data_IF_629645274408
#
_entry.id   IF_629645274408
#
_cell.length_a   1.000
_cell.length_b   1.000
_cell.length_c   1.000
_cell.angle_alpha   90.00
_cell.angle_beta   90.00
_cell.angle_gamma   90.00
#
_symmetry.space_group_name_H-M   'P 1'
#
loop_
_entity.id
_entity.type
_entity.pdbx_description
1 polymer ?
#
# COMPACT_ATOMS: atom_id res chain seq x y z
N UNK A 1 -26.20 20.96 3.00
CA UNK A 1 -26.21 20.03 4.16
C UNK A 1 -25.98 18.09 3.49
N UNK A 2 -25.87 18.19 2.24
CA UNK A 2 -25.76 16.31 1.39
C UNK A 2 -24.59 16.24 1.74
N UNK A 3 -23.54 17.32 0.91
CA UNK A 3 -21.79 17.23 0.69
C UNK A 3 -21.16 16.69 2.05
N UNK A 4 -21.72 17.28 3.14
CA UNK A 4 -20.90 17.53 4.56
C UNK A 4 -21.04 15.86 4.97
N UNK A 5 -22.22 15.48 5.14
CA UNK A 5 -22.29 14.07 5.37
C UNK A 5 -21.69 12.86 4.68
N UNK A 6 -21.53 12.98 3.51
CA UNK A 6 -20.76 12.14 2.26
C UNK A 6 -19.68 12.16 2.66
N UNK A 7 -18.65 13.28 2.67
CA UNK A 7 -17.75 13.20 3.66
C UNK A 7 -17.26 12.33 4.71
N UNK A 8 -17.44 12.69 5.92
CA UNK A 8 -17.48 12.08 7.27
C UNK A 8 -17.82 10.84 6.91
N UNK A 9 -18.78 10.34 6.02
CA UNK A 9 -19.18 8.79 5.87
C UNK A 9 -17.74 7.96 5.13
N UNK A 10 -17.03 8.85 4.30
CA UNK A 10 -16.28 8.61 3.47
C UNK A 10 -14.62 7.93 4.27
N UNK A 11 -14.56 9.39 5.50
CA UNK A 11 -13.95 8.97 6.43
C UNK A 11 -13.42 7.69 7.21
N UNK A 12 -14.85 7.61 7.68
CA UNK A 12 -14.90 6.16 8.39
C UNK A 12 -14.57 5.10 7.63
N UNK A 13 -15.20 5.04 5.98
CA UNK A 13 -15.05 3.81 5.53
C UNK A 13 -13.36 3.38 5.29
N UNK A 14 -12.98 4.64 5.06
CA UNK A 14 -11.22 4.86 5.23
C UNK A 14 -10.39 3.84 6.28
N UNK A 15 -11.02 4.61 7.40
CA UNK A 15 -10.69 4.44 8.60
C UNK A 15 -10.58 2.95 9.08
N UNK A 16 -11.90 2.35 8.48
CA UNK A 16 -12.17 0.88 8.49
C UNK A 16 -11.56 -0.23 7.83
N UNK A 17 -11.53 0.30 6.79
CA UNK A 17 -10.95 -0.14 5.72
C UNK A 17 -8.55 -0.61 6.45
N UNK A 18 -8.54 0.32 6.56
CA UNK A 18 -7.08 0.64 7.70
C UNK A 18 -7.28 -0.42 8.74
N UNK A 19 -8.05 -0.11 9.32
CA UNK A 19 -8.05 -1.33 10.15
C UNK A 19 -8.55 -2.70 10.57
N UNK A 20 -9.01 -2.86 9.25
CA UNK A 20 -9.05 -4.28 8.63
C UNK A 20 -7.41 -4.47 7.94
N UNK A 21 -6.65 -3.97 7.56
CA UNK A 21 -5.09 -4.12 6.76
C UNK A 21 -4.37 -4.24 8.14
N UNK A 22 -4.62 -3.73 9.31
CA UNK A 22 -3.39 -3.30 10.31
C UNK A 22 -4.13 -4.52 11.07
N UNK A 23 -5.20 -4.65 11.30
CA UNK A 23 -5.31 -6.04 11.90
C UNK A 23 -4.95 -7.53 11.25
N UNK A 24 -5.03 -7.69 9.89
CA UNK A 24 -4.51 -8.82 9.43
C UNK A 24 -3.31 -8.91 9.37
N UNK A 25 -2.35 -7.95 9.41
CA UNK A 25 -1.11 -7.86 9.65
C UNK A 25 -0.65 -8.00 11.27
N UNK A 26 -1.45 -7.98 12.23
CA UNK A 26 -0.87 -8.25 13.46
C UNK A 26 -0.35 -7.17 14.18
N UNK A 27 -0.74 -5.69 13.21
CA UNK A 27 0.02 -4.31 14.47
C UNK A 27 -1.35 -4.02 15.37
N UNK A 28 -2.34 -4.17 15.26
CA UNK A 28 -3.61 -4.01 15.90
C UNK A 28 -3.91 -5.16 16.54
N UNK A 29 -4.39 -5.46 17.44
CA UNK A 29 -4.83 -6.80 18.38
C UNK A 29 -6.32 -6.61 18.32
N UNK A 30 -7.04 -7.78 18.52
CA UNK A 30 -8.53 -8.36 17.82
C UNK A 30 -8.91 -8.00 19.06
N UNK A 31 -10.05 -7.05 19.12
CA UNK A 31 -11.11 -7.32 20.22
C UNK A 31 -11.54 -8.55 20.52
N UNK A 32 -11.30 -8.85 22.11
CA UNK A 32 -11.97 -10.17 22.80
C UNK A 32 -13.05 -11.16 22.25
N UNK A 33 -14.01 -10.60 21.24
CA UNK A 33 -15.17 -11.09 20.55
C UNK A 33 -14.55 -11.49 19.20
N UNK A 34 -13.66 -11.06 18.25
CA UNK A 34 -13.58 -11.78 16.99
C UNK A 34 -12.85 -12.68 16.34
N UNK A 35 -13.26 -13.83 16.20
CA UNK A 35 -13.21 -15.09 15.84
C UNK A 35 -12.47 -15.53 14.49
N UNK A 36 -12.51 -14.27 13.16
CA UNK A 36 -12.63 -14.62 12.27
C UNK A 36 -10.57 -14.89 12.13
N UNK A 37 -10.28 -16.37 11.69
CA UNK A 37 -9.47 -16.33 11.41
C UNK A 37 -8.48 -16.70 10.05
N UNK A 38 -7.19 -15.69 10.12
CA UNK A 38 -6.84 -15.33 9.24
C UNK A 38 -5.79 -16.63 8.66
N UNK A 39 -5.85 -16.55 7.29
CA UNK A 39 -4.91 -17.36 6.80
C UNK A 39 -3.95 -16.19 6.23
N UNK A 40 -2.58 -15.85 7.26
CA UNK A 40 -1.68 -15.23 6.84
C UNK A 40 -0.70 -16.28 6.63
N UNK A 41 0.14 -15.88 5.00
CA UNK A 41 1.18 -16.47 4.83
C UNK A 41 2.36 -16.60 6.33
N UNK A 42 2.19 -17.57 6.93
CA UNK A 42 3.72 -17.20 7.75
C UNK A 42 5.13 -17.30 7.32
N UNK A 43 4.93 -16.42 8.02
CA UNK A 43 6.83 -15.95 7.78
C UNK A 43 7.75 -15.97 8.82
N UNK A 44 7.74 -17.44 8.66
CA UNK A 44 9.06 -17.78 9.76
C UNK A 44 10.29 -16.94 9.38
N UNK A 45 10.65 -15.96 9.91
CA UNK A 45 11.98 -15.24 9.59
C UNK A 45 12.32 -14.02 10.73
N UNK A 46 12.86 -14.34 12.11
CA UNK A 46 13.14 -14.03 12.79
C UNK A 46 13.38 -12.54 12.52
N UNK A 47 14.07 -12.01 12.33
CA UNK A 47 14.36 -10.65 11.95
C UNK A 47 12.77 -9.60 11.24
N UNK A 48 12.20 -11.06 9.98
CA UNK A 48 10.68 -9.83 10.05
C UNK A 48 9.85 -9.80 11.21
N UNK A 49 9.99 -10.82 11.76
CA UNK A 49 8.73 -10.65 13.77
C UNK A 49 9.64 -9.33 14.28
N UNK A 50 10.89 -9.43 14.32
CA UNK A 50 11.38 -8.23 14.92
C UNK A 50 11.21 -6.86 14.68
N UNK A 51 11.76 -6.80 13.40
CA UNK A 51 10.98 -5.55 12.32
C UNK A 51 9.36 -5.18 12.51
N UNK A 52 8.73 -6.45 12.50
CA UNK A 52 7.24 -5.97 12.30
C UNK A 52 6.92 -5.63 13.86
N UNK A 53 7.06 -5.71 14.74
CA UNK A 53 7.20 -5.93 16.09
C UNK A 53 7.60 -3.98 16.42
N UNK A 54 8.69 -3.56 15.91
CA UNK A 54 9.13 -2.37 16.00
C UNK A 54 7.95 -1.08 15.62
N UNK A 55 7.09 -1.91 13.93
CA UNK A 55 6.42 -1.12 13.44
C UNK A 55 5.27 -0.99 14.68
N UNK A 56 4.86 -2.14 15.31
CA UNK A 56 3.76 -2.41 16.31
C UNK A 56 4.12 -1.63 17.56
N UNK A 57 4.93 -1.36 17.87
CA UNK A 57 5.37 -0.57 19.05
C UNK A 57 5.37 0.98 18.35
N UNK A 58 6.04 1.12 17.36
CA UNK A 58 6.05 2.59 16.94
C UNK A 58 4.14 3.28 16.77
N UNK A 59 3.64 2.39 16.00
CA UNK A 59 2.28 2.42 15.56
C UNK A 59 1.49 2.92 17.08
N UNK A 60 1.51 2.30 17.84
CA UNK A 60 0.86 2.35 19.40
C UNK A 60 1.29 3.46 19.95
N UNK A 61 2.65 3.68 19.90
CA UNK A 61 3.08 4.81 20.32
C UNK A 61 2.22 6.06 20.13
N UNK A 62 2.64 6.46 18.69
CA UNK A 62 2.32 7.17 18.12
C UNK A 62 0.66 7.91 17.81
N UNK A 63 0.12 6.67 18.13
CA UNK A 63 -1.48 6.56 18.09
C UNK A 63 -2.00 7.09 19.41
N UNK A 64 -0.87 6.48 20.67
CA UNK A 64 -1.74 7.19 21.88
C UNK A 64 -1.15 8.60 22.00
N UNK A 65 -0.30 8.96 22.02
CA UNK A 65 0.63 10.75 21.69
C UNK A 65 -0.59 11.71 20.51
N UNK A 66 -0.96 10.91 19.72
CA UNK A 66 -1.88 11.22 18.72
C UNK A 66 -3.69 11.43 19.88
N UNK A 67 -3.63 10.53 20.42
CA UNK A 67 -5.04 10.77 20.88
C UNK A 67 -5.16 11.87 22.02
N UNK A 68 -4.18 11.70 23.05
CA UNK A 68 -3.55 12.41 24.23
C UNK A 68 -3.45 14.16 23.33
N UNK A 69 -2.96 14.52 22.37
CA UNK A 69 -2.90 15.49 21.66
C UNK A 69 -4.34 16.21 21.39
N UNK A 70 -5.08 15.35 20.72
CA UNK A 70 -5.96 15.56 20.08
C UNK A 70 -7.24 15.40 21.10
N UNK A 71 -7.14 14.99 22.31
CA UNK A 71 -8.29 15.47 23.20
C UNK A 71 -7.75 16.90 24.06
N UNK A 72 -6.40 16.84 24.28
CA UNK A 72 -5.72 18.16 24.58
C UNK A 72 -6.27 19.61 23.87
N UNK A 73 -6.05 19.19 22.71
CA UNK A 73 -6.35 20.61 21.76
C UNK A 73 -8.25 20.71 21.86
N UNK A 74 -9.00 19.59 21.27
CA UNK A 74 -10.04 20.22 21.03
C UNK A 74 -10.77 20.66 22.64
N UNK A 75 -10.37 20.03 23.75
CA UNK A 75 -10.62 20.81 25.11
C UNK A 75 -9.92 22.14 25.33
N UNK A 76 -9.07 22.39 24.59
CA UNK A 76 -8.86 24.10 24.81
C UNK A 76 -9.62 24.84 23.59
N UNK A 77 -9.84 24.18 22.55
CA UNK A 77 -10.83 24.71 21.53
C UNK A 77 -12.41 25.09 21.70
N UNK A 78 -12.63 24.43 22.59
CA UNK A 78 -13.75 24.36 23.55
C UNK A 78 -13.59 25.06 24.53
N UNK A 79 -12.81 25.69 25.45
CA UNK A 79 -12.87 26.19 26.33
C UNK A 79 -12.45 27.69 26.12
N UNK A 80 -11.64 28.38 24.72
CA UNK A 80 -11.49 29.18 24.39
C UNK A 80 -12.40 29.46 23.48
N UNK A 81 -13.53 28.89 22.64
CA UNK A 81 -14.93 29.33 21.89
C UNK A 81 -15.80 29.58 23.42
N UNK A 82 -15.95 29.02 24.24
CA UNK A 82 -16.97 29.84 25.09
C UNK A 82 -16.32 30.68 26.38
N UNK A 83 -15.41 30.88 26.34
CA UNK A 83 -14.52 32.44 26.80
C UNK A 83 -15.34 33.48 25.72
N UNK A 84 -14.76 33.15 24.61
CA UNK A 84 -15.13 34.20 23.55
C UNK A 84 -16.43 34.39 23.23
N UNK A 85 -17.94 33.53 24.01
CA UNK A 85 -18.95 33.63 23.47
C UNK A 85 -19.26 34.98 24.69
N UNK A 86 -18.27 35.01 25.72
CA UNK A 86 -19.12 36.05 26.96
C UNK A 86 -18.54 37.89 26.59
N UNK A 87 -17.70 37.96 25.61
CA UNK A 87 -17.06 38.83 25.19
C UNK A 87 -17.99 39.43 23.35
N UNK A 88 -18.44 38.13 22.57
CA UNK A 88 -19.56 38.68 21.21
C UNK A 88 -20.66 37.77 21.67
N UNK A 89 -21.57 37.95 20.88
CA UNK A 89 -22.74 36.63 21.03
C UNK A 89 -22.12 35.57 20.18
N UNK A 90 -21.57 34.66 20.27
CA UNK A 90 -21.37 33.27 19.39
C UNK A 90 -22.41 32.63 19.87
N UNK A 91 -23.26 31.64 19.28
CA UNK A 91 -24.53 31.04 19.04
C UNK A 91 -23.82 29.23 19.17
N UNK A 92 -24.09 28.58 20.15
CA UNK A 92 -23.80 27.22 20.11
C UNK A 92 -23.86 26.40 18.99
N UNK A 93 -24.38 26.46 17.81
CA UNK A 93 -24.34 25.87 16.51
C UNK A 93 -22.94 26.25 15.92
N UNK A 94 -22.65 27.80 16.52
CA UNK A 94 -21.13 28.03 15.96
C UNK A 94 -19.94 27.31 16.42
N UNK A 95 -20.01 26.85 17.41
CA UNK A 95 -19.51 26.26 18.24
C UNK A 95 -18.89 24.74 17.89
N UNK A 96 -20.15 24.37 17.79
CA UNK A 96 -20.49 22.67 17.10
C UNK A 96 -20.17 23.38 15.46
N UNK A 97 -20.21 24.00 15.05
CA UNK A 97 -19.42 23.81 13.57
C UNK A 97 -17.89 24.23 13.78
N UNK A 98 -17.38 24.82 14.47
CA UNK A 98 -15.85 24.97 14.40
C UNK A 98 -14.94 23.72 15.24
N UNK A 99 -15.70 22.89 15.92
CA UNK A 99 -15.53 21.91 16.47
C UNK A 99 -15.43 20.42 15.84
N UNK A 100 -16.60 21.15 15.19
CA UNK A 100 -16.55 19.95 13.51
C UNK A 100 -15.40 20.00 12.48
N UNK A 101 -14.85 20.86 12.61
CA UNK A 101 -14.33 21.24 11.43
C UNK A 101 -12.65 20.86 12.03
N UNK A 102 -12.25 21.23 13.37
CA UNK A 102 -11.44 20.36 14.21
C UNK A 102 -11.43 19.12 13.98
N UNK A 103 -12.03 18.13 14.76
CA UNK A 103 -12.46 16.65 14.52
C UNK A 103 -11.98 16.29 12.97
N UNK A 104 -12.64 16.83 11.93
CA UNK A 104 -12.17 16.58 10.50
C UNK A 104 -11.30 16.32 9.77
N UNK A 105 -10.06 17.87 10.71
CA UNK A 105 -8.99 17.42 10.59
C UNK A 105 -7.86 16.49 11.53
N UNK A 106 -8.09 16.26 12.36
CA UNK A 106 -7.68 15.35 13.13
C UNK A 106 -8.17 13.79 13.24
N UNK A 107 -9.15 13.24 12.03
CA UNK A 107 -9.49 12.63 11.25
C UNK A 107 -8.52 12.32 10.32
N UNK A 108 -8.35 13.07 9.55
CA UNK A 108 -7.11 13.12 8.18
C UNK A 108 -5.87 12.31 8.68
N UNK A 109 -5.48 13.08 10.34
CA UNK A 109 -4.17 13.27 10.44
C UNK A 109 -4.29 11.45 10.75
N UNK A 110 -5.50 10.70 11.37
CA UNK A 110 -5.23 9.72 12.18
C UNK A 110 -5.42 8.28 10.78
N UNK A 111 -5.75 8.98 9.90
CA UNK A 111 -6.23 8.29 8.58
C UNK A 111 -4.18 8.20 7.99
N UNK A 112 -3.97 9.27 7.93
CA UNK A 112 -2.46 9.26 7.62
C UNK A 112 -1.32 8.47 7.93
N UNK A 113 -1.62 8.46 9.60
CA UNK A 113 -1.14 7.49 10.75
C UNK A 113 -1.06 6.19 9.94
N UNK A 114 -2.39 5.89 10.52
CA UNK A 114 -2.60 3.97 9.36
C UNK A 114 -2.15 4.02 8.31
N UNK A 115 -2.19 5.02 7.22
CA UNK A 115 -1.67 4.77 6.20
C UNK A 115 -0.44 4.37 6.16
N UNK A 116 0.56 5.55 6.75
CA UNK A 116 1.99 5.07 6.78
C UNK A 116 2.37 3.94 7.46
N UNK A 117 1.57 3.18 8.46
CA UNK A 117 2.13 2.32 9.09
C UNK A 117 1.42 0.82 8.07
N UNK A 118 0.40 1.05 7.06
CA UNK A 118 0.32 -0.01 6.18
C UNK A 118 1.29 0.03 5.08
N UNK A 119 1.64 0.92 4.84
CA UNK A 119 3.03 1.15 3.78
C UNK A 119 4.20 0.26 4.60
N UNK A 120 4.71 0.75 5.61
CA UNK A 120 5.84 0.37 6.48
C UNK A 120 5.40 -1.63 6.04
N UNK A 121 4.45 -1.89 6.67
CA UNK A 121 4.10 -3.23 6.95
C UNK A 121 4.28 -4.13 5.52
N UNK A 122 3.69 -3.14 4.14
CA UNK A 122 3.48 -4.06 2.82
C UNK A 122 5.41 -3.73 2.11
N UNK A 123 6.03 -2.70 2.56
CA UNK A 123 7.50 -2.49 2.70
C UNK A 123 8.08 -4.02 2.98
N UNK A 124 7.86 -3.79 4.18
CA UNK A 124 8.64 -4.83 5.03
C UNK A 124 8.13 -6.53 4.26
N UNK A 125 6.84 -6.35 4.17
CA UNK A 125 6.76 -7.84 3.26
C UNK A 125 7.08 -8.13 1.71
N UNK A 126 7.45 -7.13 1.53
CA UNK A 126 8.25 -7.18 0.34
C UNK A 126 9.24 -7.15 0.37
N UNK A 127 10.35 -6.78 0.61
CA UNK A 127 11.97 -6.95 0.82
C UNK A 127 12.32 -8.50 1.64
N UNK A 128 10.86 -9.27 2.44
CA UNK A 128 11.08 -10.55 2.95
C UNK A 128 10.30 -11.26 1.81
N UNK A 129 8.87 -11.13 1.40
CA UNK A 129 8.59 -12.36 0.74
C UNK A 129 8.74 -12.27 -0.96
N UNK A 130 8.95 -10.79 -1.42
CA UNK A 130 9.45 -11.18 -2.95
C UNK A 130 10.68 -10.97 -2.64
N UNK A 131 11.55 -10.64 -1.94
CA UNK A 131 12.89 -11.72 -2.07
C UNK A 131 13.13 -12.86 -2.13
N UNK A 132 12.18 -14.25 -1.74
CA UNK A 132 12.06 -15.55 -1.61
C UNK A 132 11.66 -15.38 -3.01
N UNK A 133 10.38 -14.42 -3.73
CA UNK A 133 10.44 -15.03 -5.30
C UNK A 133 11.75 -14.34 -6.07
N UNK A 134 13.03 -15.21 -5.73
CA UNK A 134 14.21 -15.23 -6.69
C UNK A 134 13.51 -14.36 -7.48
N UNK A 135 13.96 -13.40 -8.67
CA UNK A 135 14.01 -13.19 -9.68
C UNK A 135 14.61 -14.32 -10.58
N UNK A 136 13.76 -15.45 -10.84
CA UNK A 136 14.69 -16.37 -11.73
C UNK A 136 14.88 -15.75 -13.33
N UNK A 137 15.92 -14.95 -13.31
CA UNK A 137 16.45 -15.28 -14.54
C UNK A 137 16.57 -16.83 -15.48
N UNK A 138 15.80 -16.45 -16.79
CA UNK A 138 16.28 -17.23 -17.56
C UNK A 138 17.50 -17.84 -17.84
N UNK A 139 17.50 -19.58 -17.59
CA UNK A 139 19.02 -19.91 -17.84
C UNK A 139 20.05 -19.49 -19.09
N UNK A 140 20.75 -19.82 -19.44
CA UNK A 140 21.51 -19.81 -20.23
C UNK A 140 20.96 -19.96 -21.41
N UNK A 141 20.40 -21.25 -21.77
CA UNK A 141 19.84 -21.98 -22.76
C UNK A 141 18.47 -21.23 -23.18
N UNK A 142 17.16 -20.80 -22.67
CA UNK A 142 16.35 -20.19 -22.85
C UNK A 142 16.86 -18.84 -23.60
N UNK A 143 17.93 -18.04 -22.30
CA UNK A 143 18.24 -16.95 -22.71
C UNK A 143 18.39 -16.55 -24.48
N UNK A 144 19.70 -18.09 -24.32
CA UNK A 144 20.27 -18.08 -25.86
C UNK A 144 18.80 -18.08 -27.55
N UNK A 145 18.18 -19.26 -27.16
CA UNK A 145 16.67 -19.60 -27.78
C UNK A 145 15.64 -18.42 -28.09
N UNK A 146 15.76 -17.62 -27.27
CA UNK A 146 14.37 -16.58 -27.20
C UNK A 146 15.31 -15.20 -27.73
N UNK A 147 16.94 -15.15 -27.79
CA UNK A 147 17.71 -14.59 -28.34
C UNK A 147 17.68 -14.37 -29.84
N UNK A 148 17.76 -15.45 -30.42
CA UNK A 148 18.68 -16.45 -31.33
C UNK A 148 16.74 -16.18 -32.62
N UNK A 149 16.00 -16.46 -31.95
CA UNK A 149 14.91 -15.83 -32.51
C UNK A 149 14.50 -14.53 -32.59
N UNK A 150 14.32 -13.96 -32.06
CA UNK A 150 14.16 -12.17 -31.69
C UNK A 150 15.48 -11.48 -32.68
N UNK A 151 16.49 -12.20 -33.07
CA UNK A 151 17.75 -11.41 -33.79
C UNK A 151 17.44 -11.83 -35.14
N UNK A 152 16.75 -12.87 -35.54
CA UNK A 152 16.49 -13.91 -36.97
C UNK A 152 15.50 -12.75 -37.04
N UNK A 153 14.52 -12.23 -36.59
CA UNK A 153 13.36 -11.81 -37.32
C UNK A 153 12.75 -9.94 -36.16
N UNK A 154 14.05 -9.52 -36.73
CA UNK A 154 14.21 -8.17 -36.36
C UNK A 154 13.35 -7.17 -37.03
N UNK A 155 13.33 -7.56 -38.12
CA UNK A 155 12.15 -6.35 -38.82
C UNK A 155 10.88 -6.62 -38.23
N UNK A 156 10.55 -8.28 -38.18
CA UNK A 156 9.10 -8.55 -37.26
C UNK A 156 9.19 -9.10 -36.24
N UNK A 157 9.73 -8.50 -34.69
CA UNK A 157 9.98 -9.14 -33.93
C UNK A 157 8.83 -9.96 -32.78
N UNK A 158 8.02 -10.32 -33.71
CA UNK A 158 5.79 -10.80 -33.07
C UNK A 158 5.96 -11.79 -32.97
N UNK A 159 6.58 -13.26 -32.74
CA UNK A 159 6.26 -14.49 -32.97
C UNK A 159 4.75 -14.67 -33.18
N UNK A 160 4.16 -15.44 -33.68
CA UNK A 160 2.68 -16.07 -33.99
C UNK A 160 2.54 -16.51 -32.50
N UNK A 161 1.12 -16.97 -32.31
CA UNK A 161 0.91 -18.18 -31.13
C UNK A 161 1.80 -19.52 -31.63
N UNK A 162 1.60 -20.18 -32.77
CA UNK A 162 2.40 -21.26 -33.07
C UNK A 162 3.75 -21.41 -32.23
N UNK A 163 4.49 -20.29 -32.55
CA UNK A 163 6.23 -19.80 -32.22
C UNK A 163 5.93 -19.64 -31.11
N UNK A 164 5.47 -19.10 -30.61
CA UNK A 164 4.94 -18.77 -28.79
C UNK A 164 5.30 -19.97 -28.25
N UNK A 165 4.03 -21.24 -28.80
CA UNK A 165 3.94 -22.03 -28.30
C UNK A 165 5.21 -23.02 -28.09
N UNK A 166 5.89 -23.08 -29.45
CA UNK A 166 7.07 -24.07 -29.19
C UNK A 166 8.02 -23.18 -29.16
N UNK A 167 8.41 -21.87 -28.53
CA UNK A 167 9.66 -21.16 -27.74
C UNK A 167 8.87 -21.44 -26.38
N UNK A 168 7.98 -21.96 -25.93
CA UNK A 168 7.49 -21.99 -24.47
C UNK A 168 8.13 -23.35 -24.53
N UNK A 169 7.62 -24.36 -25.13
CA UNK A 169 8.47 -26.14 -24.70
C UNK A 169 9.57 -26.55 -25.19
N UNK A 170 10.42 -25.44 -25.99
CA UNK A 170 11.73 -25.63 -25.82
C UNK A 170 11.87 -25.27 -24.84
N UNK A 171 12.16 -23.94 -24.32
CA UNK A 171 12.65 -23.16 -23.23
C UNK A 171 12.38 -24.31 -21.41
N UNK A 172 11.37 -24.75 -21.62
CA UNK A 172 10.50 -24.89 -20.74
C UNK A 172 9.91 -24.31 -19.71
N UNK A 173 9.47 -23.19 -20.46
CA UNK A 173 8.46 -22.02 -19.91
C UNK A 173 7.12 -21.51 -20.16
N UNK A 174 6.25 -20.95 -19.53
CA UNK A 174 5.01 -20.42 -20.20
C UNK A 174 4.92 -19.48 -21.35
N UNK A 175 3.73 -19.54 -21.93
CA UNK A 175 3.60 -18.95 -23.04
C UNK A 175 3.30 -17.32 -22.62
N UNK A 176 3.11 -16.83 -21.42
CA UNK A 176 3.05 -15.47 -20.65
C UNK A 176 4.07 -15.09 -20.01
N UNK A 177 5.41 -16.27 -20.11
CA UNK A 177 6.51 -15.77 -19.49
C UNK A 177 7.54 -15.10 -21.40
N UNK A 178 7.29 -16.20 -22.29
CA UNK A 178 7.35 -16.09 -23.82
C UNK A 178 7.15 -14.64 -24.20
N UNK A 179 6.12 -14.20 -23.79
CA UNK A 179 5.03 -13.18 -24.20
C UNK A 179 6.06 -11.38 -23.73
N UNK A 180 5.96 -11.92 -21.91
CA UNK A 180 6.32 -10.69 -21.18
C UNK A 180 7.89 -10.54 -21.87
N UNK A 181 8.80 -11.65 -22.01
CA UNK A 181 10.05 -11.68 -22.29
C UNK A 181 10.37 -11.00 -23.92
N UNK A 182 9.31 -11.12 -25.09
CA UNK A 182 9.46 -10.33 -26.01
C UNK A 182 9.20 -8.87 -26.25
N UNK A 183 8.32 -9.00 -25.51
CA UNK A 183 7.52 -7.58 -25.13
C UNK A 183 8.59 -6.33 -24.51
N UNK A 184 9.13 -6.98 -23.57
CA UNK A 184 10.48 -6.07 -22.66
C UNK A 184 11.79 -6.17 -23.95
N UNK A 185 12.05 -7.03 -24.38
CA UNK A 185 13.65 -7.42 -24.99
C UNK A 185 12.86 -6.20 -26.64
N UNK A 186 11.54 -6.02 -27.10
CA UNK A 186 11.24 -4.77 -28.29
C UNK A 186 11.94 -4.05 -27.78
N UNK A 187 10.85 -3.24 -26.16
CA UNK A 187 10.97 -1.89 -25.82
C UNK A 187 12.43 -1.56 -25.03
N UNK A 188 13.65 -2.75 -24.68
CA UNK A 188 14.94 -2.34 -24.44
C UNK A 188 15.83 -2.10 -25.41
N UNK A 189 15.53 -2.87 -27.26
CA UNK A 189 15.82 -2.80 -27.78
C UNK A 189 15.74 -1.16 -28.84
N UNK A 190 14.43 -0.89 -28.75
CA UNK A 190 14.21 0.66 -29.41
C UNK A 190 14.71 1.56 -28.73
N UNK A 191 14.85 0.93 -27.12
CA UNK A 191 15.71 2.48 -26.45
C UNK A 191 17.18 2.36 -26.40
N UNK A 192 17.90 1.31 -26.90
CA UNK A 192 19.20 1.47 -27.25
C UNK A 192 19.48 1.89 -28.71
N UNK A 193 18.87 1.43 -29.68
CA UNK A 193 18.94 2.57 -31.04
C UNK A 193 18.87 3.89 -30.94
N UNK A 194 17.65 4.70 -30.16
CA UNK A 194 17.62 5.92 -30.23
C UNK A 194 18.18 6.71 -29.44
N UNK A 195 19.50 5.97 -28.73
CA UNK A 195 20.56 6.28 -27.70
C UNK A 195 21.85 6.39 -28.50
N UNK A 196 21.98 5.88 -29.76
CA UNK A 196 22.88 5.62 -30.69
C UNK A 196 23.06 6.44 -31.71
N UNK A 197 21.87 7.36 -32.24
CA UNK A 197 21.51 8.21 -32.62
C UNK A 197 21.98 9.89 -32.17
#
# INVERSE_FOLDING_TARGET
MRQISNEDDSYKQELARLDTMLLAERIIDRYPNDTSTNNSIEIEHPEYEEKLNRIRHFYHTELARFDKNSNDFCTHVLTLLHEQSNIRPITPEEISHMISIVRKKLCLIQIQLKQNTCEAVMNLRTRFLDARRKRRNFDKTTQKILNEYFYSHLSNPYPSEQVKEELARKCGVTISQVNNWFGNKRGRYKKNMLKNE
#
